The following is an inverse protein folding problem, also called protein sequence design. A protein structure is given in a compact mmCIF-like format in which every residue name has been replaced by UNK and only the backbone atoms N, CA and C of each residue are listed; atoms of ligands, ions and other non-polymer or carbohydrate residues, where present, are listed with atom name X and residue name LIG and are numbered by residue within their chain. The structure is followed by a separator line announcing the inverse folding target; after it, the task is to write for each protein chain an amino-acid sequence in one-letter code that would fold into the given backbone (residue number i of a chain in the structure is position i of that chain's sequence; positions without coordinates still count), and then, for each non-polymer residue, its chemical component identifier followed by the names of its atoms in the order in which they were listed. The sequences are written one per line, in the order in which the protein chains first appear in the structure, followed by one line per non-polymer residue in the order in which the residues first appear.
data_IF_688726209149
#
_entry.id   IF_688726209149
#
_cell.length_a   1.000
_cell.length_b   1.000
_cell.length_c   1.000
_cell.angle_alpha   90.00
_cell.angle_beta   90.00
_cell.angle_gamma   90.00
#
_symmetry.space_group_name_H-M   'P 1'
#
loop_
_entity.id
_entity.type
_entity.pdbx_description
1 polymer ?
#
# COMPACT_ATOMS: atom_id res chain seq x y z
N UNK A 1 -2.76 22.50 -16.66
CA UNK A 1 -3.79 22.42 -15.72
C UNK A 1 -3.59 22.49 -14.48
N UNK A 2 -4.80 23.06 -13.79
CA UNK A 2 -4.38 23.15 -12.66
C UNK A 2 -4.25 22.11 -11.63
N UNK A 3 -3.52 21.88 -10.67
CA UNK A 3 -2.89 20.74 -10.08
C UNK A 3 -3.85 20.89 -7.96
N UNK A 4 -4.39 20.14 -7.70
CA UNK A 4 -4.78 19.80 -6.72
C UNK A 4 -3.73 19.32 -5.80
N UNK A 5 -2.94 19.42 -4.37
CA UNK A 5 -2.99 18.30 -3.96
C UNK A 5 -3.66 18.41 -2.42
N UNK A 6 -3.91 16.48 -2.10
CA UNK A 6 -4.40 16.58 -1.16
C UNK A 6 -3.65 15.44 -0.17
N UNK A 7 -4.14 15.64 0.91
CA UNK A 7 -3.89 15.02 2.08
C UNK A 7 -4.36 13.54 2.27
N UNK A 8 -3.49 12.76 1.33
CA UNK A 8 -3.95 11.15 1.30
C UNK A 8 -3.60 10.15 2.88
N UNK A 9 -2.54 10.40 3.55
CA UNK A 9 -1.71 9.63 4.27
C UNK A 9 -1.77 10.25 5.15
N UNK A 10 -2.19 9.59 6.52
CA UNK A 10 -1.91 9.32 7.99
C UNK A 10 -0.75 9.74 8.23
N UNK A 11 -0.13 10.52 9.56
CA UNK A 11 1.42 10.91 9.84
C UNK A 11 1.53 9.29 10.21
N UNK A 12 0.65 8.23 11.16
CA UNK A 12 0.55 7.38 11.65
C UNK A 12 0.82 6.07 10.42
N UNK A 13 0.25 6.22 9.59
CA UNK A 13 0.25 5.18 8.47
C UNK A 13 1.70 5.47 7.98
N UNK A 14 2.04 6.70 7.49
CA UNK A 14 3.29 6.72 6.98
C UNK A 14 4.82 6.41 8.19
N UNK A 15 4.54 6.72 9.14
CA UNK A 15 5.35 6.35 10.28
C UNK A 15 5.85 4.72 10.24
N UNK A 16 4.41 3.80 10.88
CA UNK A 16 4.26 2.26 10.78
C UNK A 16 4.73 1.73 9.37
N UNK A 17 4.51 2.37 8.24
CA UNK A 17 4.95 2.01 6.67
C UNK A 17 6.85 2.03 6.75
N UNK A 18 7.40 3.16 7.29
CA UNK A 18 8.17 3.46 6.98
C UNK A 18 9.54 2.18 8.12
N UNK A 19 9.00 2.18 9.19
CA UNK A 19 9.38 1.29 10.25
C UNK A 19 9.16 0.34 10.07
N UNK A 20 8.08 -0.04 9.35
CA UNK A 20 8.29 -1.56 9.05
C UNK A 20 9.07 -2.08 7.70
N UNK A 21 9.12 -1.32 6.72
CA UNK A 21 9.76 -0.79 5.20
C UNK A 21 11.45 -1.47 6.39
N UNK A 22 11.99 -0.93 7.02
CA UNK A 22 13.30 -0.59 7.64
C UNK A 22 13.43 -2.10 8.54
N UNK A 23 13.08 -1.96 9.01
CA UNK A 23 12.51 -3.46 9.71
C UNK A 23 12.53 -4.68 8.89
N UNK A 24 12.30 -5.08 8.06
CA UNK A 24 11.86 -6.33 6.93
C UNK A 24 12.93 -6.10 6.08
N UNK A 25 14.12 -5.07 5.87
CA UNK A 25 14.87 -5.23 4.96
C UNK A 25 15.67 -5.63 6.24
N UNK A 26 15.94 -5.58 7.48
CA UNK A 26 16.61 -5.67 8.46
C UNK A 26 16.52 -7.18 8.41
N UNK A 27 15.18 -7.64 8.47
CA UNK A 27 14.91 -9.13 9.07
C UNK A 27 15.39 -9.88 7.66
N UNK A 28 15.48 -9.40 6.44
CA UNK A 28 15.45 -10.50 5.65
C UNK A 28 16.94 -10.41 5.43
N UNK A 29 17.74 -9.29 5.52
CA UNK A 29 19.33 -9.40 5.88
C UNK A 29 20.07 -10.28 6.48
N UNK A 30 19.50 -10.43 8.08
CA UNK A 30 19.85 -11.00 8.92
C UNK A 30 19.45 -12.39 8.92
N UNK A 31 17.88 -12.64 8.21
CA UNK A 31 17.66 -13.47 8.36
C UNK A 31 18.83 -14.89 7.14
N UNK A 32 19.00 -13.63 6.42
CA UNK A 32 19.91 -14.67 5.16
C UNK A 32 21.57 -14.98 5.72
N UNK A 33 21.78 -13.95 6.74
CA UNK A 33 22.93 -14.27 7.00
C UNK A 33 23.09 -15.31 8.42
N UNK A 34 22.05 -15.66 8.62
CA UNK A 34 21.85 -16.76 9.75
C UNK A 34 22.03 -17.65 8.88
N UNK A 35 21.10 -18.11 7.79
CA UNK A 35 21.04 -19.33 7.04
C UNK A 35 22.50 -19.56 6.34
N UNK A 36 23.21 -18.07 5.70
CA UNK A 36 24.40 -18.70 4.62
C UNK A 36 26.18 -18.39 5.37
N UNK A 37 25.95 -17.74 6.28
CA UNK A 37 27.32 -16.89 6.77
C UNK A 37 27.27 -17.52 8.14
N UNK A 38 28.06 -18.98 8.41
CA UNK A 38 28.31 -19.53 9.93
C UNK A 38 28.79 -18.94 11.11
N UNK A 39 29.85 -18.27 11.20
CA UNK A 39 30.75 -17.18 11.36
C UNK A 39 30.19 -16.02 12.07
N UNK A 40 28.50 -15.17 11.20
CA UNK A 40 28.05 -14.50 11.87
C UNK A 40 26.82 -14.58 12.12
N UNK A 41 26.62 -16.29 12.57
CA UNK A 41 25.11 -16.19 13.12
C UNK A 41 24.49 -15.54 14.45
N UNK A 42 26.05 -15.66 15.12
CA UNK A 42 25.03 -14.91 16.76
C UNK A 42 24.54 -13.80 16.14
N UNK A 43 25.93 -12.56 15.60
CA UNK A 43 26.01 -11.32 15.60
C UNK A 43 23.98 -11.14 14.68
N UNK A 44 24.19 -11.70 13.36
CA UNK A 44 22.88 -11.94 13.02
C UNK A 44 21.97 -12.24 13.55
N UNK A 45 21.83 -13.27 14.22
CA UNK A 45 20.73 -13.12 15.52
C UNK A 45 20.42 -12.47 16.54
N UNK A 46 21.24 -11.53 16.83
CA UNK A 46 20.45 -10.36 17.61
C UNK A 46 20.21 -9.08 17.04
N UNK A 47 20.99 -8.70 15.45
CA UNK A 47 19.94 -7.97 14.68
C UNK A 47 18.78 -8.72 14.28
N UNK A 48 18.67 -9.44 14.10
CA UNK A 48 17.30 -10.32 13.20
C UNK A 48 16.42 -9.80 14.86
N UNK A 49 16.51 -10.02 16.05
CA UNK A 49 16.30 -9.92 16.96
C UNK A 49 15.53 -8.15 17.27
N UNK A 50 16.65 -7.66 17.14
CA UNK A 50 16.34 -6.19 17.41
C UNK A 50 15.40 -5.94 15.62
N UNK A 51 15.29 -5.77 14.96
CA UNK A 51 14.14 -5.64 13.95
C UNK A 51 13.10 -6.40 14.11
N UNK A 52 13.03 -7.24 14.80
CA UNK A 52 11.49 -8.04 15.28
C UNK A 52 11.42 -6.95 16.05
N UNK A 53 12.14 -6.53 17.08
CA UNK A 53 11.56 -5.56 17.79
C UNK A 53 10.58 -4.25 17.49
N UNK A 54 11.58 -4.13 16.54
CA UNK A 54 11.03 -2.62 15.74
C UNK A 54 9.61 -3.05 14.91
N UNK A 55 9.84 -3.96 14.29
CA UNK A 55 8.49 -4.62 13.30
C UNK A 55 7.49 -5.22 13.72
N UNK A 56 6.96 -5.71 15.23
CA UNK A 56 6.51 -6.29 15.92
C UNK A 56 4.75 -4.64 16.14
N UNK A 57 5.74 -3.69 17.31
CA UNK A 57 4.98 -2.74 17.44
C UNK A 57 4.80 -1.93 16.21
N UNK A 58 5.47 -1.90 14.95
CA UNK A 58 4.98 -1.00 13.81
C UNK A 58 3.76 -1.75 13.26
N UNK A 59 3.72 -3.09 12.69
CA UNK A 59 2.54 -4.33 12.71
C UNK A 59 1.57 -3.93 13.33
N UNK A 60 1.45 -3.61 14.72
CA UNK A 60 0.32 -3.63 15.78
C UNK A 60 -0.04 -2.33 15.57
N UNK A 61 0.53 -1.55 14.87
CA UNK A 61 -0.37 0.24 14.55
C UNK A 61 -0.73 0.02 13.52
N UNK A 62 0.18 -0.62 12.49
CA UNK A 62 -0.96 -0.44 10.87
C UNK A 62 -2.07 -1.33 11.32
N UNK A 63 -2.05 -2.56 11.64
CA UNK A 63 -3.17 -3.35 11.96
C UNK A 63 -4.43 -2.59 12.54
N UNK A 64 -3.97 -1.71 13.89
CA UNK A 64 -4.93 -0.96 14.17
C UNK A 64 -5.29 0.16 13.57
N UNK A 65 -4.70 1.05 12.89
CA UNK A 65 -5.20 1.98 11.61
C UNK A 65 -5.96 0.98 10.59
N UNK A 66 -5.81 -0.15 10.38
CA UNK A 66 -6.48 -0.94 9.35
C UNK A 66 -7.87 -1.26 9.43
N UNK A 67 -8.49 -1.78 10.75
CA UNK A 67 -9.63 -2.02 11.56
C UNK A 67 -10.05 -0.42 12.04
N UNK A 68 -9.54 0.15 13.00
CA UNK A 68 -10.13 1.41 13.61
C UNK A 68 -9.65 2.79 13.12
N UNK A 69 -9.34 2.98 11.88
CA UNK A 69 -8.63 3.97 11.24
C UNK A 69 -9.53 4.63 10.66
N UNK A 70 -9.27 5.47 9.80
CA UNK A 70 -10.29 6.48 9.04
C UNK A 70 -9.72 6.97 7.49
N UNK A 71 -11.00 7.13 6.70
CA UNK A 71 -10.13 6.95 5.09
C UNK A 71 -9.64 5.96 4.77
N UNK A 72 -8.27 6.61 3.85
CA UNK A 72 -7.13 5.73 3.56
C UNK A 72 -6.36 5.23 4.42
N UNK A 73 -6.94 4.93 5.48
CA UNK A 73 -6.07 4.15 6.55
C UNK A 73 -6.68 3.23 6.97
N UNK A 74 -8.32 2.64 6.35
CA UNK A 74 -8.90 2.17 6.98
C UNK A 74 -9.14 0.57 5.70
N UNK A 75 -9.34 -0.38 5.92
CA UNK A 75 -9.49 -1.26 5.57
C UNK A 75 -10.28 -1.10 3.91
N UNK A 76 -11.59 -0.79 3.90
CA UNK A 76 -12.60 -0.63 3.05
C UNK A 76 -12.07 0.40 2.14
N UNK A 77 -10.74 1.02 1.75
CA UNK A 77 -10.11 1.35 1.35
C UNK A 77 -9.35 0.55 0.04
N UNK A 78 -9.04 -0.76 0.81
CA UNK A 78 -8.54 -1.81 -0.08
C UNK A 78 -9.74 -2.94 -0.64
N UNK A 79 -11.05 -2.87 -0.48
CA UNK A 79 -12.03 -3.56 -0.52
C UNK A 79 -11.89 -3.54 -2.27
N UNK A 80 -11.99 -4.91 -2.75
CA UNK A 80 -12.18 -5.03 -4.40
C UNK A 80 -13.75 -5.08 -4.31
N UNK A 81 -13.67 -4.39 -5.49
CA UNK A 81 -15.32 -4.05 -6.18
C UNK A 81 -15.10 -4.26 -7.65
N UNK A 82 -15.96 -4.10 -8.49
CA UNK A 82 -15.88 -4.59 -9.76
C UNK A 82 -14.81 -3.18 -10.80
N UNK A 83 -15.06 -1.94 -10.13
CA UNK A 83 -14.01 -1.14 -10.90
C UNK A 83 -12.71 -1.04 -10.54
N UNK A 84 -12.37 -1.31 -9.40
CA UNK A 84 -11.29 -1.66 -8.74
C UNK A 84 -10.55 -3.10 -9.39
N UNK A 85 -11.22 -3.99 -9.83
CA UNK A 85 -10.89 -4.84 -10.30
C UNK A 85 -10.75 -4.85 -11.75
N UNK A 86 -11.37 -3.71 -12.25
CA UNK A 86 -10.68 -3.36 -13.62
C UNK A 86 -9.33 -2.47 -14.09
N UNK A 87 -9.91 -1.73 -12.77
CA UNK A 87 -8.57 -1.00 -12.77
C UNK A 87 -6.71 -1.81 -12.60
N UNK A 88 -7.31 -3.18 -11.60
CA UNK A 88 -5.96 -4.12 -11.42
C UNK A 88 -5.52 -4.64 -12.46
N UNK A 89 -6.78 -5.01 -13.54
CA UNK A 89 -6.76 -5.63 -14.86
C UNK A 89 -5.41 -4.66 -15.63
N UNK A 90 -6.41 -3.35 -15.93
CA UNK A 90 -5.63 -2.25 -16.55
C UNK A 90 -3.71 -2.33 -15.83
N UNK A 91 -3.80 -2.32 -14.40
CA UNK A 91 -2.14 -2.08 -14.15
C UNK A 91 -1.29 -4.01 -14.58
N UNK A 92 -2.02 -4.81 -14.87
CA UNK A 92 -1.19 -5.83 -14.83
C UNK A 92 -1.07 -5.76 -16.22
N UNK A 93 -2.04 -4.79 -17.41
CA UNK A 93 -1.12 -4.98 -18.81
C UNK A 93 -0.46 -3.90 -18.62
N UNK A 94 -0.13 -2.43 -17.77
CA UNK A 94 0.53 -1.67 -17.66
C UNK A 94 2.33 -2.22 -17.30
N UNK A 95 2.19 -2.95 -16.16
CA UNK A 95 3.07 -3.79 -16.28
C UNK A 95 4.28 -5.09 -17.27
N UNK A 96 2.98 -5.51 -17.69
CA UNK A 96 3.32 -6.38 -18.86
C UNK A 96 4.03 -5.88 -20.28
N UNK A 97 3.04 -4.74 -20.63
CA UNK A 97 3.97 -4.06 -21.37
C UNK A 97 5.19 -3.00 -21.78
N UNK A 98 5.46 -2.88 -19.54
CA UNK A 98 7.09 -2.36 -19.39
C UNK A 98 6.28 -0.83 -19.54
N UNK A 99 5.36 -0.20 -18.99
CA UNK A 99 4.89 1.49 -18.64
C UNK A 99 4.30 1.69 -20.20
N UNK A 100 4.20 0.78 -21.29
CA UNK A 100 4.10 1.50 -22.36
C UNK A 100 2.53 1.77 -22.70
N UNK A 101 1.69 0.99 -21.74
CA UNK A 101 0.10 1.11 -21.59
C UNK A 101 0.11 2.46 -20.68
N UNK A 102 -1.33 2.87 -20.80
CA UNK A 102 -1.55 4.12 -19.61
C UNK A 102 -1.60 3.52 -18.13
N UNK A 103 -1.31 4.47 -17.25
CA UNK A 103 -1.30 3.83 -15.80
C UNK A 103 -2.78 3.71 -15.10
N UNK A 104 -3.78 3.15 -14.76
CA UNK A 104 -5.19 3.54 -14.15
C UNK A 104 -4.39 4.40 -12.99
N UNK A 105 -5.81 5.65 -12.94
CA UNK A 105 -5.94 6.75 -11.98
C UNK A 105 -6.62 5.76 -10.83
N UNK A 106 -6.23 5.98 -9.80
CA UNK A 106 -6.44 5.55 -8.29
C UNK A 106 -6.43 6.69 -7.40
N UNK A 107 -6.93 7.03 -6.08
CA UNK A 107 -7.45 7.71 -5.22
C UNK A 107 -6.10 7.45 -4.10
N UNK A 108 -5.71 6.15 -3.07
CA UNK A 108 -5.31 5.88 -1.91
C UNK A 108 -4.23 4.47 -2.53
N UNK A 109 -5.32 3.46 -1.83
CA UNK A 109 -4.51 2.75 -2.47
C UNK A 109 -4.25 2.00 -4.14
N UNK A 110 -3.53 1.36 -4.58
CA UNK A 110 -3.66 0.82 -5.37
C UNK A 110 -4.14 -0.72 -5.58
N UNK A 111 -5.48 -0.43 -6.53
CA UNK A 111 -6.63 -1.49 -6.74
C UNK A 111 -5.77 -2.91 -6.83
N UNK A 112 -4.37 -2.69 -7.63
CA UNK A 112 -4.27 -4.71 -7.37
C UNK A 112 -3.52 -4.81 -5.91
N UNK A 113 -2.75 -3.48 -5.91
CA UNK A 113 -1.65 -4.45 -4.05
C UNK A 113 -2.69 -4.06 -2.98
N UNK A 114 -3.79 -4.00 -3.28
CA UNK A 114 -4.47 -3.71 -1.54
C UNK A 114 -4.97 -4.77 -1.16
N UNK A 115 -5.67 -5.22 -1.76
CA UNK A 115 -5.32 -7.17 -1.39
C UNK A 115 -4.28 -8.12 -0.95
N UNK A 116 -3.04 -7.38 -1.98
CA UNK A 116 -1.95 -7.75 -1.60
C UNK A 116 -1.15 -7.16 -0.49
N UNK A 117 -1.36 -6.40 0.27
CA UNK A 117 -1.26 -6.00 1.05
C UNK A 117 -1.69 -6.40 2.49
N UNK A 118 -3.16 -6.74 2.41
CA UNK A 118 -3.73 -7.72 3.69
C UNK A 118 -3.09 -8.83 3.63
N UNK A 119 -2.95 -9.48 2.38
CA UNK A 119 -1.90 -11.25 2.29
C UNK A 119 -0.56 -10.72 3.20
N UNK A 120 0.09 -9.40 2.76
CA UNK A 120 1.68 -9.15 3.62
C UNK A 120 1.30 -9.03 4.94
N UNK A 121 0.72 -8.12 5.57
CA UNK A 121 0.08 -8.37 6.85
C UNK A 121 0.28 -9.88 7.85
N UNK A 122 -0.78 -10.46 6.99
CA UNK A 122 -1.06 -11.72 7.47
C UNK A 122 0.27 -12.52 7.48
N UNK A 123 1.17 -12.55 6.47
CA UNK A 123 2.54 -13.00 6.67
C UNK A 123 3.49 -12.88 7.45
N UNK A 124 3.60 -11.22 7.88
CA UNK A 124 4.37 -10.51 8.60
C UNK A 124 3.75 -10.62 10.13
N UNK A 125 2.19 -10.98 10.19
CA UNK A 125 2.11 -11.46 11.70
C UNK A 125 2.62 -12.88 11.99
N UNK A 126 2.29 -13.34 10.71
CA UNK A 126 2.80 -15.20 10.97
C UNK A 126 4.23 -15.49 10.88
N UNK A 127 5.12 -14.70 10.75
CA UNK A 127 7.09 -14.85 10.63
C UNK A 127 7.26 -13.83 11.92
N UNK A 128 6.71 -13.08 12.33
CA UNK A 128 6.52 -12.84 13.82
C UNK A 128 5.87 -13.56 15.01
N UNK A 129 5.19 -14.37 14.43
CA UNK A 129 4.49 -15.43 15.92
C UNK A 129 5.30 -16.92 15.61
N UNK A 130 5.42 -17.58 14.83
CA UNK A 130 6.73 -18.02 14.39
C UNK A 130 7.55 -17.69 14.80
N UNK A 131 8.73 -16.82 15.12
CA UNK A 131 9.59 -16.60 15.01
C UNK A 131 9.75 -16.42 17.04
N UNK A 132 8.55 -15.94 17.47
CA UNK A 132 9.10 -15.51 18.80
C UNK A 132 8.44 -17.29 19.27
N UNK A 133 7.81 -17.80 18.70
CA UNK A 133 7.66 -19.36 19.17
C UNK A 133 8.86 -19.88 18.85
N UNK A 134 9.81 -19.51 17.77
CA UNK A 134 11.21 -20.40 17.68
C UNK A 134 12.14 -20.13 18.76
N UNK A 135 12.22 -18.69 19.24
CA UNK A 135 12.85 -17.83 20.07
C UNK A 135 12.48 -18.61 21.49
N UNK A 136 11.36 -19.01 21.79
CA UNK A 136 11.06 -20.50 23.10
C UNK A 136 10.97 -21.77 22.90
N UNK A 137 11.75 -21.85 21.51
CA UNK A 137 12.15 -23.43 22.16
C UNK A 137 10.69 -24.27 21.21
N UNK A 138 9.77 -23.33 20.64
CA UNK A 138 8.60 -23.82 20.32
C UNK A 138 9.00 -24.46 18.56
N UNK A 139 9.24 -25.79 18.67
CA UNK A 139 9.60 -26.26 17.02
C UNK A 139 8.19 -26.40 16.51
N UNK A 140 7.12 -26.88 16.58
CA UNK A 140 5.78 -27.73 16.42
C UNK A 140 4.71 -26.71 16.89
N UNK A 141 3.59 -26.55 15.97
CA UNK A 141 2.07 -26.47 16.24
C UNK A 141 1.23 -27.02 16.07
N UNK A 142 0.59 -27.93 16.40
CA UNK A 142 -0.65 -29.09 15.67
C UNK A 142 0.11 -29.82 14.72
N UNK A 143 1.51 -30.22 14.87
CA UNK A 143 1.91 -31.09 14.09
C UNK A 143 2.62 -29.84 12.86
N UNK A 144 2.42 -28.92 12.76
CA UNK A 144 3.04 -27.89 11.69
C UNK A 144 4.37 -27.35 12.15
N UNK A 145 5.18 -27.43 11.39
CA UNK A 145 7.05 -26.68 11.69
C UNK A 145 6.98 -25.58 11.41
N UNK A 146 7.11 -24.91 12.79
CA UNK A 146 7.19 -23.28 12.82
C UNK A 146 8.48 -22.48 12.17
N UNK A 147 9.62 -23.53 11.83
CA UNK A 147 10.76 -23.23 11.01
C UNK A 147 10.20 -23.07 9.64
N UNK A 148 9.57 -23.83 8.78
CA UNK A 148 8.82 -24.14 7.63
C UNK A 148 8.08 -22.78 7.92
N UNK A 149 7.05 -23.08 8.36
CA UNK A 149 6.13 -21.61 8.53
C UNK A 149 6.87 -20.31 8.35
N UNK A 150 7.72 -20.08 9.35
CA UNK A 150 8.84 -18.82 9.63
C UNK A 150 9.62 -18.87 7.91
N UNK A 151 9.88 -19.67 7.65
CA UNK A 151 11.06 -19.43 6.08
C UNK A 151 9.88 -19.41 5.11
N UNK A 152 8.77 -19.96 4.73
CA UNK A 152 7.83 -19.41 3.56
C UNK A 152 7.64 -18.07 3.71
N UNK A 153 6.78 -17.41 5.16
CA UNK A 153 6.49 -16.03 5.51
C UNK A 153 8.20 -15.24 4.84
N UNK A 154 8.83 -15.56 4.94
CA UNK A 154 10.20 -14.82 4.76
C UNK A 154 10.60 -14.84 3.35
N UNK A 155 10.25 -15.87 2.52
CA UNK A 155 10.34 -15.43 0.78
C UNK A 155 9.09 -14.83 0.60
N UNK A 156 8.35 -15.25 1.39
CA UNK A 156 7.24 -14.29 0.35
C UNK A 156 7.18 -12.43 0.94
N UNK A 157 7.57 -12.80 1.88
CA UNK A 157 8.09 -11.36 2.41
C UNK A 157 8.71 -10.33 0.81
N UNK A 158 9.57 -11.13 1.07
CA UNK A 158 11.19 -11.09 0.34
C UNK A 158 10.53 -10.76 -1.17
N UNK A 159 9.46 -11.76 -1.99
CA UNK A 159 9.14 -11.80 -2.97
C UNK A 159 8.24 -10.23 -3.32
N UNK A 160 7.79 -9.89 -1.99
CA UNK A 160 6.70 -8.99 -1.80
C UNK A 160 7.81 -7.62 -2.26
N UNK A 161 8.59 -7.86 -1.34
CA UNK A 161 9.47 -6.33 -1.64
C UNK A 161 10.59 -6.07 -2.69
N UNK A 162 10.62 -7.27 -3.32
CA UNK A 162 11.67 -7.48 -4.73
C UNK A 162 10.11 -6.71 -6.03
N UNK A 163 8.83 -7.20 -5.85
CA UNK A 163 8.33 -6.85 -6.55
C UNK A 163 7.44 -4.88 -6.52
N UNK A 164 6.93 -4.89 -5.04
CA UNK A 164 6.66 -3.55 -4.59
C UNK A 164 7.82 -2.49 -4.72
N UNK A 165 8.79 -2.69 -4.82
CA UNK A 165 10.03 -1.23 -5.11
C UNK A 165 9.99 -0.84 -6.44
N UNK A 166 10.00 -1.84 -7.42
CA UNK A 166 10.26 -1.79 -9.09
C UNK A 166 9.11 -1.01 -9.22
N UNK A 167 7.22 -1.80 -8.26
CA UNK A 167 6.27 -1.01 -9.18
C UNK A 167 5.99 0.20 -8.56
N UNK A 168 6.50 0.83 -7.36
CA UNK A 168 6.04 2.40 -6.92
C UNK A 168 7.49 2.95 -7.70
N UNK A 169 8.09 2.96 -7.83
CA UNK A 169 9.15 3.48 -8.75
C UNK A 169 8.83 3.77 -10.49
N UNK A 170 8.06 2.76 -10.56
CA UNK A 170 7.22 2.34 -12.20
C UNK A 170 6.03 3.72 -12.28
N UNK A 171 5.50 3.46 -11.51
CA UNK A 171 4.33 3.97 -10.89
C UNK A 171 4.68 5.63 -11.26
N UNK A 172 5.87 6.21 -10.17
CA UNK A 172 6.92 7.43 -10.17
C UNK A 172 7.09 7.94 -12.03
N UNK A 173 7.49 7.36 -12.41
CA UNK A 173 8.01 7.29 -13.30
C UNK A 173 7.45 7.31 -14.94
N UNK A 174 5.96 7.24 -14.51
CA UNK A 174 5.06 7.26 -15.25
C UNK A 174 4.75 8.95 -16.11
N UNK A 175 4.78 9.82 -14.56
CA UNK A 175 4.45 11.11 -14.16
C UNK A 175 2.86 11.25 -13.46
N UNK A 176 2.20 10.30 -13.49
CA UNK A 176 0.65 10.90 -12.94
C UNK A 176 0.60 10.29 -11.70
N UNK A 177 1.91 10.06 -10.63
CA UNK A 177 1.81 9.42 -8.94
C UNK A 177 2.51 10.36 -8.78
N UNK A 178 2.17 10.10 -7.38
CA UNK A 178 3.66 10.72 -6.20
C UNK A 178 3.33 9.49 -5.17
N UNK A 179 3.63 7.98 -5.76
CA UNK A 179 3.24 6.87 -5.04
C UNK A 179 4.53 7.65 -3.46
N UNK A 180 6.21 7.55 -4.33
CA UNK A 180 7.16 7.91 -3.17
C UNK A 180 6.85 9.00 -2.62
N UNK A 181 6.55 10.27 -3.36
CA UNK A 181 6.25 11.87 -2.49
C UNK A 181 5.20 11.47 -1.89
N UNK A 182 4.38 11.30 -2.13
CA UNK A 182 2.97 10.97 -1.02
C UNK A 182 3.24 10.00 0.55
N UNK A 183 4.33 9.08 0.02
CA UNK A 183 4.15 8.17 1.56
C UNK A 183 5.31 9.19 2.45
N UNK A 184 5.87 10.24 1.46
CA UNK A 184 7.43 10.92 2.71
C UNK A 184 6.41 11.83 3.12
N UNK A 185 5.56 12.75 2.35
CA UNK A 185 4.92 14.00 2.51
C UNK A 185 3.36 13.31 2.94
N UNK A 186 2.61 12.51 2.57
CA UNK A 186 1.36 12.52 3.04
C UNK A 186 0.48 13.23 2.24
N UNK A 187 1.00 13.70 0.68
CA UNK A 187 0.05 14.23 -0.02
C UNK A 187 0.23 13.50 -1.25
N UNK A 188 -0.93 13.57 -2.05
CA UNK A 188 -0.80 13.41 -3.79
C UNK A 188 -1.33 14.17 -4.26
N UNK A 189 -0.62 14.39 -5.63
CA UNK A 189 -0.49 15.35 -6.55
C UNK A 189 -1.94 14.84 -7.58
N UNK A 190 -3.11 15.79 -7.83
CA UNK A 190 -4.00 15.24 -9.14
C UNK A 190 -4.20 16.33 -10.07
N UNK A 191 -4.42 15.93 -10.78
CA UNK A 191 -4.62 17.22 -12.40
C UNK A 191 -6.05 17.08 -12.18
N UNK A 192 -6.60 18.18 -11.53
CA UNK A 192 -8.08 18.69 -11.90
C UNK A 192 -8.32 19.10 -13.16
N UNK A 193 -9.05 17.75 -14.37
CA UNK A 193 -9.25 18.19 -15.54
C UNK A 193 -10.73 19.32 -14.94
N UNK A 194 -10.87 20.69 -15.61
CA UNK A 194 -11.43 21.50 -15.06
C UNK A 194 -12.89 20.72 -16.33
N UNK A 195 -14.09 20.42 -15.67
CA UNK A 195 -15.11 20.47 -17.12
C UNK A 195 -14.93 21.53 -18.20
N UNK A 196 -14.50 20.88 -19.26
CA UNK A 196 -14.83 22.14 -20.27
C UNK A 196 -16.60 22.50 -19.86
N UNK A 197 -16.62 24.03 -19.39
CA UNK A 197 -17.49 24.67 -19.17
C UNK A 197 -18.05 24.64 -21.16
N UNK A 198 -19.06 23.57 -21.35
CA UNK A 198 -19.66 23.65 -22.54
C UNK A 198 -20.24 25.31 -22.41
N UNK A 199 -19.09 25.74 -23.41
CA UNK A 199 -19.26 26.44 -23.92
C UNK A 199 -21.05 27.38 -23.87
N UNK A 200 -20.96 28.19 -22.74
CA UNK A 200 -22.59 29.15 -22.56
C UNK A 200 -23.79 29.50 -24.33
N UNK A 201 -23.73 28.44 -24.96
CA UNK A 201 -24.13 28.27 -26.28
C UNK A 201 -25.75 27.93 -26.14
N UNK A 202 -25.99 28.77 -25.26
CA UNK A 202 -27.78 28.51 -24.86
C UNK A 202 -27.98 29.00 -24.04
N UNK A 203 -27.35 30.53 -23.55
CA UNK A 203 -28.19 31.04 -22.48
C UNK A 203 -29.46 31.43 -22.52
N UNK A 204 -30.47 30.55 -22.74
CA UNK A 204 -32.24 30.88 -23.43
C UNK A 204 -32.18 32.00 -22.63
N UNK A 205 -32.16 33.22 -22.92
CA UNK A 205 -32.63 34.43 -22.26
C UNK A 205 -34.22 34.07 -21.91
N UNK A 206 -34.38 33.78 -20.95
CA UNK A 206 -36.30 33.39 -20.30
C UNK A 206 -36.47 35.18 -20.20
N UNK A 207 -37.32 35.31 -21.07
CA UNK A 207 -37.74 36.49 -21.16
C UNK A 207 -38.28 37.31 -19.58
N UNK A 208 -38.56 38.61 -18.96
CA UNK A 208 -38.77 38.66 -17.72
C UNK A 208 -40.36 37.94 -17.60
N UNK A 209 -41.01 38.53 -18.81
CA UNK A 209 -42.62 38.28 -18.83
C UNK A 209 -42.65 37.01 -19.02
N UNK A 210 -41.80 35.92 -19.56
CA UNK A 210 -42.02 34.71 -19.10
C UNK A 210 -42.12 34.02 -17.41
N UNK A 211 -41.40 34.54 -17.13
CA UNK A 211 -41.01 34.18 -15.57
C UNK A 211 -42.38 34.80 -15.22
N UNK A 212 -43.17 36.25 -15.72
CA UNK A 212 -44.42 36.64 -14.44
C UNK A 212 -45.45 35.67 -14.83
N UNK A 213 -45.36 35.18 -16.05
CA UNK A 213 -47.05 34.09 -16.84
C UNK A 213 -46.76 32.92 -15.70
N UNK A 214 -45.57 32.36 -15.50
CA UNK A 214 -45.00 30.83 -14.47
C UNK A 214 -45.83 31.20 -13.37
N UNK A 215 -45.47 32.42 -13.07
CA UNK A 215 -45.97 32.64 -10.95
C UNK A 215 -47.10 33.10 -11.16
N UNK A 216 -47.93 32.95 -12.17
CA UNK A 216 -49.57 33.37 -12.08
C UNK A 216 -50.30 32.45 -12.12
N UNK A 217 -49.56 30.93 -12.31
CA UNK A 217 -50.94 29.87 -12.18
C UNK A 217 -50.27 28.94 -10.92
#
# INVERSE_FOLDING_TARGET
MPVSRIRVWSRWLRLSHWTMALAVFGLLASGWLIGHAPTLRSEAGEFHSIFAALLIPALLVRIYLLVLGQGSDHISDCEPNRHRLQQAGQLLLFYFSLGRLPLPKWYAHNPLWGPIYLALFFFLALAALSGLALQREIAFWGGISLQHLHQLSYLLIGWFALLHIPAVFSHDAAGEGSDISGMVSGFRTFHVERPEQKAAGSTQSVSLETLRRSLRK
#
